data_IF_990301850262
#
_entry.id   IF_990301850262
#
_cell.length_a   1.000
_cell.length_b   1.000
_cell.length_c   1.000
_cell.angle_alpha   90.00
_cell.angle_beta   90.00
_cell.angle_gamma   90.00
#
_symmetry.space_group_name_H-M   'P 1'
#
loop_
_entity.id
_entity.type
_entity.pdbx_description
1 polymer ?
#
# COMPACT_ATOMS: atom_id res chain seq x y z
N UNK A 1 8.39 19.47 -5.17
CA UNK A 1 9.18 19.91 -6.43
C UNK A 1 8.04 20.12 -7.41
N UNK A 2 7.37 19.62 -7.81
CA UNK A 2 6.97 19.84 -9.51
C UNK A 2 5.51 21.05 -9.18
N UNK A 3 4.20 21.15 -8.52
CA UNK A 3 3.54 21.31 -7.91
C UNK A 3 4.37 22.69 -7.60
N UNK A 4 4.81 23.14 -7.62
CA UNK A 4 5.72 24.31 -7.14
C UNK A 4 6.22 25.25 -8.44
N UNK A 5 6.83 24.35 -9.82
CA UNK A 5 7.28 25.14 -10.36
C UNK A 5 8.78 25.11 -10.73
N UNK A 6 9.08 26.26 -10.85
CA UNK A 6 10.45 26.94 -11.21
C UNK A 6 10.72 26.68 -9.74
N UNK A 7 9.97 27.46 -8.72
CA UNK A 7 10.53 28.17 -7.26
C UNK A 7 10.46 26.17 -6.37
N UNK A 8 10.07 25.05 -7.11
CA UNK A 8 10.48 23.70 -6.67
C UNK A 8 11.76 23.12 -6.96
N UNK A 9 12.58 23.91 -7.81
CA UNK A 9 14.07 23.57 -7.88
C UNK A 9 14.66 24.69 -7.81
N UNK A 10 14.72 25.94 -7.31
CA UNK A 10 16.06 26.76 -7.61
C UNK A 10 16.15 26.66 -5.58
N UNK A 11 17.63 26.99 -5.41
CA UNK A 11 18.23 26.44 -4.05
C UNK A 11 17.39 27.76 -2.89
N UNK A 12 17.21 29.17 -3.19
CA UNK A 12 16.59 29.82 -2.35
C UNK A 12 15.31 29.20 -1.40
N UNK A 13 14.78 28.07 -2.23
CA UNK A 13 13.29 27.15 -1.53
C UNK A 13 13.78 26.16 -0.84
N UNK A 14 13.32 25.91 0.16
CA UNK A 14 13.83 24.56 1.54
C UNK A 14 13.29 22.84 0.36
N UNK A 15 12.56 23.35 -0.91
CA UNK A 15 11.94 22.09 -1.93
C UNK A 15 13.41 21.28 -2.24
N UNK A 16 14.42 22.01 -2.65
CA UNK A 16 15.55 21.54 -3.58
C UNK A 16 16.33 21.02 -2.27
N UNK A 17 16.04 21.19 -0.79
CA UNK A 17 16.75 20.21 -0.20
C UNK A 17 15.85 19.13 0.46
N UNK A 18 14.71 19.35 0.82
CA UNK A 18 13.97 17.73 0.80
C UNK A 18 13.98 17.10 -0.11
N UNK A 19 13.85 17.25 -1.69
CA UNK A 19 14.21 16.85 -2.60
C UNK A 19 15.41 15.83 -2.86
N UNK A 20 16.99 16.30 -1.70
CA UNK A 20 17.70 15.71 -1.64
C UNK A 20 17.82 14.79 0.05
N UNK A 21 17.05 15.23 0.85
CA UNK A 21 16.76 14.53 1.71
C UNK A 21 15.96 13.14 1.47
N UNK A 22 15.03 13.45 0.58
CA UNK A 22 14.19 12.22 0.51
C UNK A 22 14.98 11.29 -0.72
N UNK A 23 15.75 11.84 -1.47
CA UNK A 23 16.23 10.82 -2.08
C UNK A 23 17.67 10.16 -1.17
N UNK A 24 18.02 10.56 0.34
CA UNK A 24 19.14 9.45 0.90
C UNK A 24 18.43 8.65 1.40
N UNK A 25 17.47 8.69 1.88
CA UNK A 25 16.72 7.23 2.18
C UNK A 25 16.85 6.08 1.56
N UNK A 26 16.38 6.33 0.24
CA UNK A 26 16.76 5.19 -1.06
C UNK A 26 18.34 4.76 -0.98
N UNK A 27 19.22 5.46 -1.10
CA UNK A 27 20.67 5.64 -0.74
C UNK A 27 21.09 5.05 0.10
N UNK A 28 20.87 5.06 1.34
CA UNK A 28 21.42 4.85 2.59
C UNK A 28 21.29 3.81 3.01
N UNK A 29 20.11 3.17 3.17
CA UNK A 29 19.51 2.08 3.80
C UNK A 29 19.28 0.84 2.64
N UNK A 30 20.32 1.25 1.28
CA UNK A 30 20.55 0.25 0.73
C UNK A 30 19.18 0.45 -0.61
N UNK A 31 19.58 0.44 -2.20
CA UNK A 31 18.73 0.88 -2.88
C UNK A 31 17.48 -0.60 -2.52
N UNK A 32 16.28 0.25 -3.29
CA UNK A 32 15.01 -0.67 -3.15
C UNK A 32 15.24 -2.34 -3.78
N UNK A 33 15.64 -2.25 -4.65
CA UNK A 33 16.69 -3.54 -5.09
C UNK A 33 17.05 -4.47 -3.82
N UNK A 34 18.31 -4.06 -4.00
CA UNK A 34 18.93 -4.71 -2.66
C UNK A 34 18.33 -4.78 -1.57
N UNK A 35 17.26 -4.05 -1.08
CA UNK A 35 16.08 -4.82 0.22
C UNK A 35 15.31 -5.57 -0.25
N UNK A 36 14.65 -5.41 -1.48
CA UNK A 36 14.24 -6.61 -2.02
C UNK A 36 14.30 -8.06 -2.25
N UNK A 37 15.97 -8.01 -2.28
CA UNK A 37 16.34 -9.17 -3.18
C UNK A 37 17.13 -9.81 -1.55
N UNK A 38 17.10 -9.07 -0.16
CA UNK A 38 17.15 -9.65 1.02
C UNK A 38 15.81 -10.05 1.41
N UNK A 39 15.07 -9.15 1.36
CA UNK A 39 13.87 -10.16 2.01
C UNK A 39 13.32 -10.82 1.20
N UNK A 40 13.36 -11.13 -0.30
CA UNK A 40 12.94 -12.45 -0.32
C UNK A 40 13.42 -13.42 -0.29
N UNK A 41 15.08 -13.72 -0.72
CA UNK A 41 15.59 -14.38 -0.97
C UNK A 41 16.15 -15.45 0.86
N UNK A 42 16.34 -13.68 1.64
CA UNK A 42 16.56 -14.06 3.30
C UNK A 42 15.49 -14.82 4.00
N UNK A 43 14.64 -13.42 4.14
CA UNK A 43 13.25 -13.22 5.03
C UNK A 43 12.16 -14.10 4.68
N UNK A 44 12.00 -14.48 3.25
CA UNK A 44 10.89 -15.56 2.42
C UNK A 44 11.45 -16.69 2.41
N UNK A 45 12.42 -16.66 1.80
CA UNK A 45 13.07 -18.19 1.51
C UNK A 45 13.93 -19.04 2.43
N UNK A 46 14.17 -17.94 3.55
CA UNK A 46 15.28 -18.78 4.38
C UNK A 46 14.66 -18.87 5.65
N UNK A 47 13.71 -17.66 6.36
CA UNK A 47 13.38 -17.85 7.66
C UNK A 47 11.42 -17.58 7.84
N UNK A 48 10.97 -18.06 6.68
CA UNK A 48 10.18 -18.21 6.37
C UNK A 48 9.25 -17.37 7.26
N UNK A 49 9.71 -15.73 7.36
CA UNK A 49 9.19 -14.54 7.98
C UNK A 49 7.48 -14.05 7.67
N UNK A 50 7.39 -14.15 6.45
CA UNK A 50 6.01 -14.19 5.54
C UNK A 50 5.03 -14.83 6.17
N UNK A 51 5.07 -16.45 6.99
CA UNK A 51 3.95 -16.77 7.72
C UNK A 51 3.78 -16.46 8.66
N UNK A 52 4.58 -15.99 9.25
CA UNK A 52 3.94 -14.96 10.58
C UNK A 52 3.25 -13.58 10.00
N UNK A 53 4.25 -12.46 8.99
CA UNK A 53 2.86 -11.77 8.83
C UNK A 53 1.67 -12.52 8.00
N UNK A 54 1.85 -13.09 6.78
CA UNK A 54 -0.04 -14.03 6.89
C UNK A 54 -0.66 -13.90 7.93
N UNK A 55 0.04 -14.91 9.11
CA UNK A 55 -1.18 -15.09 10.15
C UNK A 55 -1.74 -13.36 10.92
N UNK A 56 -0.50 -12.38 10.98
CA UNK A 56 -0.87 -11.53 11.99
C UNK A 56 -1.60 -10.77 10.97
N UNK A 57 -1.35 -10.49 9.99
CA UNK A 57 -2.43 -9.73 9.14
C UNK A 57 -3.91 -10.28 8.52
N UNK A 58 -4.30 -11.69 8.38
CA UNK A 58 -4.94 -12.59 8.70
C UNK A 58 -5.96 -12.33 10.00
N UNK A 59 -5.53 -11.78 11.18
CA UNK A 59 -5.83 -11.26 12.15
C UNK A 59 -6.06 -10.58 12.36
N UNK A 60 -5.82 -9.78 11.66
CA UNK A 60 -6.01 -7.95 11.69
C UNK A 60 -6.93 -7.50 11.00
N UNK A 61 -7.49 -8.12 9.45
CA UNK A 61 -8.69 -8.51 8.84
C UNK A 61 -9.79 -9.10 9.35
N UNK A 62 -9.66 -10.24 10.63
CA UNK A 62 -10.74 -10.51 10.99
C UNK A 62 -10.98 -9.43 12.56
N UNK A 63 -10.58 -8.81 12.80
CA UNK A 63 -10.56 -7.97 13.79
C UNK A 63 -11.14 -6.42 13.52
N UNK A 64 -11.15 -6.44 12.18
CA UNK A 64 -11.92 -5.26 11.48
C UNK A 64 -13.08 -5.35 12.19
N UNK A 65 -13.87 -4.15 12.07
CA UNK A 65 -15.40 -3.75 12.49
C UNK A 65 -15.59 -2.94 11.35
N UNK A 66 -17.17 -3.63 11.07
CA UNK A 66 -18.36 -2.75 9.98
C UNK A 66 -17.38 -2.94 8.49
N UNK A 67 -16.73 -3.42 8.29
CA UNK A 67 -16.07 -3.51 6.72
C UNK A 67 -17.07 -3.88 5.77
N UNK A 68 -17.30 -3.84 4.48
CA UNK A 68 -18.14 -4.13 3.79
C UNK A 68 -17.67 -5.93 3.33
N UNK A 69 -18.25 -6.62 3.51
CA UNK A 69 -17.74 -8.17 3.25
C UNK A 69 -17.05 -8.34 1.67
N UNK A 70 -17.36 -7.52 0.59
CA UNK A 70 -16.86 -7.60 -0.53
C UNK A 70 -15.46 -7.27 -0.43
N UNK A 71 -14.91 -5.48 0.16
CA UNK A 71 -14.18 -5.15 0.37
C UNK A 71 -13.10 -5.72 1.67
N UNK A 72 -13.41 -6.15 2.45
CA UNK A 72 -12.51 -7.54 3.20
C UNK A 72 -11.91 -8.40 2.76
N UNK A 73 -12.73 -9.45 1.90
CA UNK A 73 -12.25 -10.71 0.69
C UNK A 73 -11.46 -10.06 0.24
N UNK A 74 -11.20 -8.84 -0.79
CA UNK A 74 -10.54 -8.49 -1.30
C UNK A 74 -9.47 -8.42 -1.07
N UNK A 75 -9.15 -7.39 0.47
CA UNK A 75 -7.77 -7.33 0.62
C UNK A 75 -7.14 -8.70 1.51
N UNK A 76 -8.13 -10.04 1.59
CA UNK A 76 -7.95 -11.16 2.13
C UNK A 76 -7.04 -11.96 1.01
N UNK A 77 -8.04 -12.15 -0.60
CA UNK A 77 -7.17 -12.52 -1.41
C UNK A 77 -5.84 -11.69 -2.02
N UNK A 78 -6.08 -10.15 -1.66
CA UNK A 78 -4.99 -9.51 -2.39
C UNK A 78 -3.47 -10.18 -1.24
N UNK A 79 -3.88 -10.34 -0.11
CA UNK A 79 -2.92 -10.94 1.08
C UNK A 79 -2.43 -12.49 0.15
N UNK A 80 -3.39 -13.14 0.49
CA UNK A 80 -2.55 -14.67 -0.13
C UNK A 80 -1.95 -14.58 -0.94
N UNK A 81 -2.25 -13.83 -2.32
CA UNK A 81 -1.61 -13.91 -3.70
C UNK A 81 -0.47 -13.82 -3.50
N UNK A 82 -0.19 -12.36 -2.85
CA UNK A 82 1.06 -11.68 -2.26
C UNK A 82 2.22 -12.23 -1.88
N UNK A 83 1.83 -13.29 -0.80
CA UNK A 83 2.35 -14.31 -0.09
C UNK A 83 2.60 -15.65 -0.89
N UNK A 84 1.72 -15.68 -1.41
CA UNK A 84 1.99 -16.83 -3.11
C UNK A 84 3.62 -16.58 -4.17
N UNK A 85 3.33 -14.96 -4.48
CA UNK A 85 4.06 -14.54 -4.85
C UNK A 85 5.66 -14.69 -4.86
N UNK A 86 5.52 -14.25 -3.35
CA UNK A 86 6.50 -14.09 -2.39
C UNK A 86 7.54 -15.50 -2.35
N UNK A 87 6.68 -16.86 -2.36
CA UNK A 87 7.32 -17.99 -2.33
C UNK A 87 7.90 -18.44 -3.16
N UNK A 88 7.03 -18.21 -4.61
CA UNK A 88 7.05 -18.66 -5.60
C UNK A 88 8.55 -17.86 -6.46
N UNK A 89 8.71 -16.90 -6.12
CA UNK A 89 10.21 -15.77 -6.78
C UNK A 89 10.91 -16.43 -5.72
N UNK A 90 10.70 -16.80 -4.29
CA UNK A 90 12.07 -17.32 -3.38
C UNK A 90 12.82 -18.58 -3.61
N UNK A 91 11.99 -19.53 -3.97
CA UNK A 91 11.93 -20.74 -4.62
C UNK A 91 12.34 -21.01 -6.08
N UNK A 92 12.39 -20.03 -7.16
CA UNK A 92 12.89 -19.73 -8.51
C UNK A 92 14.28 -18.48 -8.01
N UNK A 93 15.38 -19.06 -7.97
CA UNK A 93 16.51 -18.61 -7.64
C UNK A 93 17.10 -17.46 -8.77
N UNK A 94 16.28 -17.68 -9.92
CA UNK A 94 17.04 -17.16 -11.40
C UNK A 94 15.86 -15.78 -11.39
N UNK A 95 14.84 -15.93 -10.61
CA UNK A 95 14.22 -14.44 -11.23
C UNK A 95 14.41 -13.49 -10.07
N UNK A 96 16.13 -12.40 -10.05
CA UNK A 96 15.72 -10.99 -9.69
C UNK A 96 14.90 -10.45 -9.63
N UNK A 97 14.57 -10.00 -11.01
CA UNK A 97 13.61 -8.74 -11.66
C UNK A 97 12.13 -9.00 -10.65
N UNK A 98 11.73 -10.26 -10.56
CA UNK A 98 10.71 -10.58 -9.90
C UNK A 98 10.38 -10.42 -8.49
N UNK A 99 11.91 -10.79 -7.99
CA UNK A 99 11.89 -10.24 -6.32
C UNK A 99 11.67 -9.03 -6.10
N UNK A 100 11.72 -7.65 -6.97
CA UNK A 100 11.41 -6.40 -6.58
C UNK A 100 9.85 -6.46 -6.64
N UNK A 101 8.92 -7.14 -7.21
CA UNK A 101 7.61 -6.76 -7.52
C UNK A 101 7.00 -7.99 -6.16
N UNK A 102 7.45 -8.75 -6.22
CA UNK A 102 7.33 -9.42 -4.71
C UNK A 102 7.42 -8.67 -3.49
N UNK A 103 8.10 -8.02 -2.89
CA UNK A 103 8.82 -7.47 -1.85
C UNK A 103 7.66 -6.39 -1.85
N UNK A 104 7.53 -5.86 -3.08
CA UNK A 104 6.73 -4.29 -3.23
C UNK A 104 5.31 -5.27 -2.79
N UNK A 105 4.51 -5.96 -3.16
CA UNK A 105 3.00 -6.68 -3.17
C UNK A 105 3.06 -7.14 -1.70
N UNK A 106 3.95 -7.69 -0.85
CA UNK A 106 4.09 -7.96 0.74
C UNK A 106 4.04 -6.27 1.03
N UNK A 107 4.52 -5.38 0.95
CA UNK A 107 4.89 -3.63 1.44
C UNK A 107 3.56 -3.21 1.45
N UNK A 108 2.92 -3.47 -0.27
CA UNK A 108 1.16 -2.86 -0.55
C UNK A 108 0.13 -3.26 0.30
N UNK A 109 0.42 -4.85 0.52
CA UNK A 109 -0.74 -5.49 0.99
C UNK A 109 -0.82 -5.43 2.72
N UNK A 110 0.43 -5.40 3.01
CA UNK A 110 0.76 -5.10 4.55
C UNK A 110 0.04 -3.30 4.96
N UNK A 111 0.55 -2.60 4.14
CA UNK A 111 0.15 -1.07 4.27
C UNK A 111 -1.92 -1.44 3.95
N UNK A 112 -2.09 -1.75 2.75
CA UNK A 112 -3.65 -1.23 2.97
C UNK A 112 -4.62 -2.74 3.85
N UNK A 113 -4.06 -3.94 4.56
CA UNK A 113 -4.34 -4.09 5.56
C UNK A 113 -4.39 -3.56 6.88
N UNK A 114 -3.65 -3.36 7.49
CA UNK A 114 -3.20 -1.63 8.50
C UNK A 114 -4.03 -0.67 8.15
N UNK A 115 -4.15 -0.09 7.38
CA UNK A 115 -5.01 0.87 7.11
C UNK A 115 -6.68 0.55 7.27
N UNK A 116 -6.92 -0.59 6.69
CA UNK A 116 -8.43 -0.64 6.61
C UNK A 116 -8.26 -1.60 8.32
N UNK A 117 -7.52 -2.25 9.09
CA UNK A 117 -7.93 -2.62 11.00
C UNK A 117 -8.03 -1.23 11.27
N UNK A 118 -6.57 -0.06 10.83
CA UNK A 118 -6.60 1.43 12.16
C UNK A 118 -8.23 1.79 11.23
N UNK A 119 -8.87 2.31 10.41
CA UNK A 119 -9.70 2.90 9.84
C UNK A 119 -11.06 2.22 10.28
N UNK A 120 -10.67 1.08 10.44
CA UNK A 120 -12.20 0.00 11.36
C UNK A 120 -11.94 0.81 12.59
N UNK A 121 -11.23 1.07 13.46
CA UNK A 121 -11.32 0.98 14.91
C UNK A 121 -12.51 2.49 15.08
N UNK A 122 -13.17 1.84 16.46
CA UNK A 122 -13.51 3.29 17.26
C UNK A 122 -12.89 4.10 17.42
N UNK A 123 -13.69 5.20 17.47
CA UNK A 123 -13.09 6.43 17.74
C UNK A 123 -11.81 6.94 17.02
N UNK A 124 -11.99 6.59 15.66
CA UNK A 124 -10.77 6.77 14.91
C UNK A 124 -11.23 7.63 13.05
N UNK A 125 -10.44 8.62 12.97
CA UNK A 125 -10.92 8.89 11.69
C UNK A 125 -10.98 7.64 10.78
N UNK A 126 -11.96 7.45 9.96
CA UNK A 126 -12.19 6.45 8.55
C UNK A 126 -11.64 7.28 7.42
N UNK A 127 -10.66 8.06 7.04
CA UNK A 127 -9.97 8.23 6.42
C UNK A 127 -9.01 7.09 6.01
N UNK A 128 -8.26 6.55 6.87
CA UNK A 128 -7.41 5.56 6.45
C UNK A 128 -8.17 4.24 6.13
N UNK A 129 -9.49 4.08 5.86
CA UNK A 129 -10.16 3.55 4.93
C UNK A 129 -10.12 3.63 3.50
N UNK A 130 -10.04 4.73 3.04
CA UNK A 130 -9.99 5.49 1.65
C UNK A 130 -8.48 5.29 1.43
N UNK A 131 -7.48 4.81 1.87
CA UNK A 131 -6.13 5.16 1.95
C UNK A 131 -6.25 3.32 1.48
N UNK A 132 -6.93 2.92 2.40
CA UNK A 132 -6.54 1.77 2.13
C UNK A 132 -7.18 1.02 0.88
N UNK A 133 -8.73 1.36 -0.13
CA UNK A 133 -8.81 1.39 -1.50
C UNK A 133 -7.91 2.02 -2.14
N UNK A 134 -7.51 2.98 -1.91
CA UNK A 134 -6.08 3.58 -2.48
C UNK A 134 -4.91 2.28 -3.17
N UNK A 135 -4.48 1.96 -1.92
CA UNK A 135 -3.87 1.26 -2.36
C UNK A 135 -3.78 -0.12 -2.67
N UNK A 136 -5.56 -0.57 -2.25
CA UNK A 136 -5.59 -1.93 -3.22
C UNK A 136 -5.77 -1.28 -4.65
N UNK A 137 -6.54 -0.74 -5.15
CA UNK A 137 -6.40 -0.64 -6.37
C UNK A 137 -5.91 -0.02 -7.13
N UNK A 138 -4.61 1.10 -6.83
CA UNK A 138 -3.87 1.28 -7.55
C UNK A 138 -2.56 0.57 -7.46
N UNK A 139 -2.12 -0.40 -6.75
CA UNK A 139 -1.08 -1.25 -6.30
C UNK A 139 -1.01 -2.61 -6.24
N UNK A 140 -2.34 -3.40 -6.02
CA UNK A 140 -2.29 -4.67 -6.10
C UNK A 140 -3.64 -5.24 -6.72
N UNK A 141 -4.48 -3.99 -7.53
CA UNK A 141 -5.17 -4.74 -8.61
C UNK A 141 -4.54 -4.35 -9.97
N UNK A 142 -4.80 -5.13 -10.89
CA UNK A 142 -4.27 -5.23 -12.43
C UNK A 142 -5.37 -4.06 -12.79
N UNK A 143 -4.74 -2.93 -13.52
CA UNK A 143 -5.77 -1.82 -14.29
C UNK A 143 -5.29 -2.22 -15.84
N UNK A 144 -6.05 -2.13 -16.55
CA UNK A 144 -5.92 -1.88 -18.33
C UNK A 144 -5.83 -0.78 -18.56
N UNK A 145 -4.26 -0.43 -18.79
CA UNK A 145 -3.78 0.94 -19.41
C UNK A 145 -4.64 1.72 -20.29
N UNK A 146 -5.65 1.01 -21.36
CA UNK A 146 -6.07 1.23 -22.40
C UNK A 146 -7.40 1.93 -22.14
N UNK A 147 -8.15 1.69 -20.64
CA UNK A 147 -9.50 1.85 -20.60
C UNK A 147 -9.77 2.96 -19.87
N UNK A 148 -10.23 3.91 -19.85
CA UNK A 148 -10.37 4.62 -19.02
C UNK A 148 -11.08 4.77 -17.72
N UNK A 149 -9.91 5.23 -17.00
CA UNK A 149 -10.45 5.36 -15.27
C UNK A 149 -12.00 5.76 -14.94
N UNK A 150 -12.45 4.79 -14.03
CA UNK A 150 -13.66 5.04 -13.65
C UNK A 150 -13.15 5.35 -11.86
N UNK A 151 -12.94 6.89 -12.40
CA UNK A 151 -12.34 7.70 -11.02
C UNK A 151 -13.23 8.70 -10.19
N UNK A 152 -14.77 8.17 -10.26
CA UNK A 152 -15.91 8.37 -9.65
C UNK A 152 -15.92 8.86 -8.15
N UNK A 153 -15.46 7.66 -7.72
CA UNK A 153 -15.31 7.14 -6.38
C UNK A 153 -14.02 7.99 -5.54
N UNK A 154 -12.73 7.73 -6.51
CA UNK A 154 -11.32 8.20 -6.47
C UNK A 154 -11.62 9.85 -6.07
N UNK A 155 -12.83 10.69 -7.11
CA UNK A 155 -12.52 12.71 -6.38
C UNK A 155 -13.28 12.19 -5.68
N UNK A 156 -14.64 11.45 -5.51
CA UNK A 156 -15.00 11.86 -3.93
C UNK A 156 -14.14 10.95 -2.73
N UNK A 157 -12.92 10.08 -2.54
CA UNK A 157 -12.72 9.72 -1.93
C UNK A 157 -11.68 10.71 -1.40
N UNK A 158 -10.72 11.61 -2.84
CA UNK A 158 -9.36 12.47 -2.55
C UNK A 158 -10.41 14.43 -1.51
N UNK A 159 -11.44 14.54 -2.23
CA UNK A 159 -12.39 15.72 -1.40
C UNK A 159 -12.01 14.94 0.34
N UNK A 160 -12.54 13.76 0.70
CA UNK A 160 -13.00 13.34 1.84
C UNK A 160 -11.57 13.45 2.52
N UNK A 161 -10.20 12.99 2.17
CA UNK A 161 -8.91 11.99 2.47
C UNK A 161 -8.51 14.11 2.78
N UNK A 162 -8.52 15.07 1.98
CA UNK A 162 -8.05 16.26 1.84
C UNK A 162 -8.86 17.17 2.93
N UNK A 163 -9.93 17.11 3.11
CA UNK A 163 -10.82 17.95 4.19
C UNK A 163 -10.41 18.06 6.02
N UNK A 164 -10.42 18.71 6.09
CA UNK A 164 -9.48 19.24 7.51
C UNK A 164 -10.83 18.51 8.62
N UNK A 165 -11.43 18.36 8.20
CA UNK A 165 -12.66 17.78 9.21
C UNK A 165 -12.50 15.89 9.06
N UNK A 166 -12.54 15.42 10.44
CA UNK A 166 -12.68 13.90 10.63
C UNK A 166 -13.74 13.20 9.46
N UNK A 167 -13.24 12.39 9.05
CA UNK A 167 -14.05 11.57 8.32
C UNK A 167 -15.02 10.75 8.50
N UNK A 168 -16.33 10.52 9.04
CA UNK A 168 -16.93 9.17 9.50
C UNK A 168 -17.03 7.79 8.72
N UNK A 169 -17.40 6.97 9.60
CA UNK A 169 -17.15 5.47 9.14
C UNK A 169 -18.25 5.26 8.07
N UNK A 170 -19.56 5.87 8.21
CA UNK A 170 -20.46 5.76 7.06
C UNK A 170 -20.28 6.65 5.73
N UNK A 171 -19.41 7.75 5.81
CA UNK A 171 -18.82 8.20 4.30
C UNK A 171 -17.81 7.34 3.65
N UNK A 172 -16.78 6.79 4.30
CA UNK A 172 -15.82 5.57 4.16
C UNK A 172 -16.24 4.65 3.55
N UNK A 173 -17.08 3.90 4.24
CA UNK A 173 -17.72 2.66 4.04
C UNK A 173 -18.39 2.80 2.49
N UNK A 174 -19.40 4.32 2.40
CA UNK A 174 -20.40 4.23 1.06
C UNK A 174 -19.41 3.86 -0.31
N UNK A 175 -17.88 4.43 -0.04
CA UNK A 175 -17.11 4.76 -1.18
C UNK A 175 -15.95 3.45 -0.84
N UNK A 176 -16.21 2.46 -0.32
CA UNK A 176 -15.69 1.48 -0.46
C UNK A 176 -16.52 0.51 -1.16
N UNK A 177 -18.24 0.36 -1.43
CA UNK A 177 -18.85 -0.28 -1.99
C UNK A 177 -19.35 0.11 -3.40
N UNK A 178 -19.11 1.18 -3.47
CA UNK A 178 -19.06 1.92 -5.10
C UNK A 178 -17.98 1.20 -6.02
#
# INVERSE_FOLDING_TARGET
MEVRGGNGYIEEWVHARLVRDAHIGVLWEGTSNINALDIISRAVGKSGAHKALATTMKRRLDATNNLPTDFNNRLGLALDRSIELAERVAAERQSEAAMRSAASALYHVTSAVLLAWEGSQPDVDARRLLLSRFVLEHRLTGRDPLSPPDDAWEREAIDLILCDAPVSPAQAIKLLIA
#
